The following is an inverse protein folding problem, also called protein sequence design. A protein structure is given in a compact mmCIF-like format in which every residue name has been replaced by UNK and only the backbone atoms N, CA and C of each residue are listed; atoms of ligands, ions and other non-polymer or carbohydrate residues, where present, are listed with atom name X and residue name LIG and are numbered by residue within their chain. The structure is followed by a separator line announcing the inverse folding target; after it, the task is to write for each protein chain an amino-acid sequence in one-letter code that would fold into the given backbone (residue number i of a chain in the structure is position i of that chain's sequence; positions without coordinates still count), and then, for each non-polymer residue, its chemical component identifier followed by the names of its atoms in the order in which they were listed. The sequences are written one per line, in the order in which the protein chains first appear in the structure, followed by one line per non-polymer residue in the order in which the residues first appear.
data_IF_744959966776
#
_entry.id   IF_744959966776
#
_cell.length_a   1.000
_cell.length_b   1.000
_cell.length_c   1.000
_cell.angle_alpha   90.00
_cell.angle_beta   90.00
_cell.angle_gamma   90.00
#
_symmetry.space_group_name_H-M   'P 1'
#
loop_
_entity.id
_entity.type
_entity.pdbx_description
1 polymer ?
#
# COMPACT_ATOMS: atom_id res chain seq x y z
N UNK A 1 2.16 29.15 3.91
CA UNK A 1 1.85 28.18 4.44
C UNK A 1 0.18 27.83 4.28
N UNK A 2 0.23 26.81 3.76
CA UNK A 2 -1.40 26.46 3.09
C UNK A 2 -2.56 26.38 4.46
N UNK A 3 -3.27 27.59 4.72
CA UNK A 3 -4.03 26.74 6.15
C UNK A 3 -5.34 26.03 5.45
N UNK A 4 -5.25 25.25 4.78
CA UNK A 4 -6.20 24.68 4.03
C UNK A 4 -6.65 23.26 5.23
N UNK A 5 -8.02 23.11 5.77
CA UNK A 5 -7.84 22.10 6.42
C UNK A 5 -7.73 20.66 5.57
N UNK A 6 -6.60 19.58 6.41
CA UNK A 6 -6.12 18.36 5.81
C UNK A 6 -6.79 18.03 5.09
N UNK A 7 -8.53 17.95 5.52
CA UNK A 7 -9.42 17.21 4.94
C UNK A 7 -9.44 17.75 3.33
N UNK A 8 -9.37 19.09 3.10
CA UNK A 8 -9.50 19.34 1.41
C UNK A 8 -8.44 19.49 1.16
N UNK A 9 -7.22 19.15 1.10
CA UNK A 9 -5.80 18.66 0.90
C UNK A 9 -5.95 17.32 0.20
N UNK A 10 -6.97 16.68 1.18
CA UNK A 10 -7.09 15.00 0.81
C UNK A 10 -8.02 14.84 -0.30
N UNK A 11 -9.42 15.50 0.04
CA UNK A 11 -10.02 15.73 -1.31
C UNK A 11 -9.47 15.94 -2.26
N UNK A 12 -8.83 17.35 -2.49
CA UNK A 12 -8.25 17.91 -4.13
C UNK A 12 -7.21 16.69 -4.38
N UNK A 13 -6.26 15.75 -3.54
CA UNK A 13 -5.71 14.92 -3.78
C UNK A 13 -6.41 13.52 -4.38
N UNK A 14 -7.58 13.50 -3.95
CA UNK A 14 -8.10 12.03 -4.44
C UNK A 14 -8.52 12.81 -5.78
N UNK A 15 -9.56 13.68 -6.23
CA UNK A 15 -9.86 14.05 -7.35
C UNK A 15 -8.60 13.63 -8.21
N UNK A 16 -7.53 14.37 -8.23
CA UNK A 16 -6.46 14.20 -8.75
C UNK A 16 -5.48 12.41 -9.05
N UNK A 17 -6.23 11.82 -8.33
CA UNK A 17 -5.81 10.12 -8.44
C UNK A 17 -6.71 9.80 -8.93
N UNK A 18 -8.00 10.37 -8.57
CA UNK A 18 -9.20 9.47 -9.73
C UNK A 18 -9.18 9.85 -11.31
N UNK A 19 -8.91 10.92 -11.45
CA UNK A 19 -8.78 11.83 -13.06
C UNK A 19 -7.41 10.60 -13.54
N UNK A 20 -6.55 10.30 -12.67
CA UNK A 20 -5.18 9.96 -13.45
C UNK A 20 -5.27 8.32 -13.26
N UNK A 21 -6.27 7.57 -12.82
CA UNK A 21 -6.54 6.22 -12.54
C UNK A 21 -7.67 6.07 -13.57
N UNK A 22 -8.63 7.21 -13.74
CA UNK A 22 -9.66 6.76 -15.19
C UNK A 22 -8.84 6.82 -15.93
N UNK A 23 -7.79 7.70 -16.42
CA UNK A 23 -7.03 8.30 -18.01
C UNK A 23 -6.27 6.80 -18.01
N UNK A 24 -5.57 6.37 -17.43
CA UNK A 24 -4.84 5.41 -17.51
C UNK A 24 -5.44 3.94 -17.00
N UNK A 25 -6.37 3.57 -16.55
CA UNK A 25 -6.92 2.32 -16.31
C UNK A 25 -8.24 1.84 -16.45
N UNK A 26 -8.71 3.03 -16.67
CA UNK A 26 -10.33 3.34 -16.72
C UNK A 26 -11.15 2.88 -15.47
N UNK A 27 -10.43 2.99 -14.54
CA UNK A 27 -11.06 2.67 -13.34
C UNK A 27 -11.10 4.24 -12.25
N UNK A 28 -12.05 3.83 -11.19
CA UNK A 28 -12.17 4.95 -10.18
C UNK A 28 -10.75 4.95 -9.18
N UNK A 29 -10.67 5.61 -8.42
CA UNK A 29 -9.85 5.36 -7.27
C UNK A 29 -10.34 4.43 -6.02
N UNK A 30 -11.26 4.48 -5.73
CA UNK A 30 -12.53 3.40 -5.27
C UNK A 30 -12.15 1.76 -5.08
N UNK A 31 -12.38 1.61 -7.02
CA UNK A 31 -11.71 0.17 -7.54
C UNK A 31 -10.89 -0.34 -7.17
N UNK A 32 -9.73 1.04 -7.67
CA UNK A 32 -8.42 0.63 -7.02
C UNK A 32 -7.98 0.50 -5.62
N UNK A 33 -8.70 0.89 -4.31
CA UNK A 33 -8.18 0.30 -3.12
C UNK A 33 -8.96 -0.82 -3.02
N UNK A 34 -10.16 -1.06 -3.88
CA UNK A 34 -10.70 -2.42 -3.37
C UNK A 34 -9.39 -3.42 -3.97
N UNK A 35 -9.00 -3.36 -4.95
CA UNK A 35 -8.03 -4.09 -5.62
C UNK A 35 -6.98 -4.09 -4.79
N UNK A 36 -6.22 -2.90 -3.99
CA UNK A 36 -5.00 -3.42 -3.50
C UNK A 36 -5.79 -4.07 -2.20
N UNK A 37 -6.52 -3.88 -1.73
CA UNK A 37 -6.88 -4.31 -0.66
C UNK A 37 -6.84 -5.65 -0.59
N UNK A 38 -7.80 -6.28 -1.46
CA UNK A 38 -8.00 -7.56 -1.75
C UNK A 38 -6.67 -8.17 -2.23
N UNK A 39 -5.81 -7.62 -3.25
CA UNK A 39 -4.61 -8.45 -3.07
C UNK A 39 -3.60 -8.73 -1.88
N UNK A 40 -3.88 -7.69 -0.90
CA UNK A 40 -3.37 -7.33 0.21
C UNK A 40 -3.85 -8.76 1.02
N UNK A 41 -4.76 -8.77 1.03
CA UNK A 41 -5.71 -10.02 2.01
C UNK A 41 -5.14 -11.42 1.15
N UNK A 42 -5.13 -11.53 -0.30
CA UNK A 42 -4.59 -12.74 -0.92
C UNK A 42 -3.45 -12.61 -0.47
N UNK A 43 -2.28 -11.83 -0.13
CA UNK A 43 -1.35 -12.12 0.29
C UNK A 43 -1.01 -12.36 1.64
N UNK A 44 -1.71 -12.01 2.66
CA UNK A 44 -1.76 -12.58 3.66
C UNK A 44 -1.96 -13.80 4.01
N UNK A 45 -3.35 -13.82 3.75
CA UNK A 45 -3.48 -15.49 3.49
C UNK A 45 -2.66 -16.39 2.99
N UNK A 46 -2.22 -16.22 1.92
CA UNK A 46 -0.81 -17.07 1.35
C UNK A 46 0.34 -17.07 2.15
N UNK A 47 0.80 -16.17 2.66
CA UNK A 47 1.75 -16.60 3.97
C UNK A 47 1.53 -16.99 5.06
N UNK A 48 -0.07 -16.97 5.55
CA UNK A 48 -0.60 -17.34 6.67
C UNK A 48 -0.37 -19.28 6.44
N UNK A 49 -0.80 -19.77 4.89
CA UNK A 49 -1.13 -20.95 4.12
C UNK A 49 0.72 -21.60 4.15
N UNK A 50 1.73 -20.59 3.67
CA UNK A 50 2.86 -21.02 3.76
C UNK A 50 3.79 -21.40 4.68
N UNK A 51 3.26 -21.04 6.13
CA UNK A 51 3.26 -21.27 7.65
C UNK A 51 3.25 -22.72 7.63
N UNK A 52 1.78 -22.58 7.70
CA UNK A 52 0.74 -24.03 7.94
C UNK A 52 1.74 -25.46 6.71
N UNK A 53 2.28 -24.79 5.64
CA UNK A 53 3.20 -26.16 5.22
C UNK A 53 4.34 -25.90 5.12
N UNK A 54 5.00 -24.95 6.52
CA UNK A 54 6.37 -25.17 7.17
C UNK A 54 7.38 -24.17 6.49
N UNK A 55 6.68 -23.22 5.94
CA UNK A 55 7.44 -21.79 5.70
C UNK A 55 7.80 -21.56 7.04
N UNK A 56 9.43 -20.39 7.33
CA UNK A 56 9.96 -20.03 8.28
C UNK A 56 8.74 -19.12 8.77
N UNK A 57 8.16 -19.27 9.51
CA UNK A 57 7.18 -17.72 10.09
C UNK A 57 7.66 -16.34 10.10
N UNK A 58 9.06 -16.57 10.61
CA UNK A 58 9.38 -14.83 10.21
C UNK A 58 9.76 -14.67 8.87
N UNK A 59 9.94 -15.76 8.01
CA UNK A 59 10.05 -15.21 6.56
C UNK A 59 8.97 -14.73 5.93
N UNK A 60 7.46 -15.41 6.40
CA UNK A 60 6.44 -15.34 5.87
C UNK A 60 5.35 -13.98 6.47
N UNK A 61 6.14 -13.58 7.62
CA UNK A 61 5.48 -12.55 8.35
C UNK A 61 6.41 -11.19 7.34
N UNK A 62 7.45 -10.70 7.43
CA UNK A 62 8.39 -10.47 6.60
C UNK A 62 7.65 -9.63 4.98
N UNK A 63 7.57 -10.90 4.29
CA UNK A 63 6.66 -10.65 2.97
C UNK A 63 5.35 -10.30 3.20
N UNK A 64 4.43 -10.85 4.42
CA UNK A 64 2.99 -10.12 4.45
C UNK A 64 3.12 -8.51 5.01
N UNK A 65 4.02 -8.31 5.40
CA UNK A 65 4.58 -7.20 6.10
C UNK A 65 4.79 -6.27 4.75
N UNK A 66 5.96 -6.92 3.69
CA UNK A 66 5.81 -6.09 2.92
C UNK A 66 4.80 -5.65 1.63
N UNK A 67 3.86 -7.00 1.85
CA UNK A 67 2.93 -6.45 0.41
C UNK A 67 1.96 -5.65 1.52
N UNK A 68 1.26 -5.85 2.20
CA UNK A 68 0.67 -4.67 3.30
C UNK A 68 1.12 -3.68 3.61
N UNK A 69 2.11 -3.42 4.03
CA UNK A 69 2.56 -1.82 3.74
C UNK A 69 2.89 -1.08 2.45
N UNK A 70 3.18 -1.92 1.69
CA UNK A 70 3.20 -1.67 0.25
C UNK A 70 4.52 -0.74 -0.13
N UNK A 71 4.95 -0.57 -1.10
CA UNK A 71 6.43 -0.68 -1.92
C UNK A 71 6.29 1.30 -1.10
N UNK A 72 5.22 2.02 -1.28
CA UNK A 72 5.36 3.27 -0.44
C UNK A 72 5.78 3.38 0.84
N UNK A 73 5.49 2.11 1.83
CA UNK A 73 5.87 1.97 2.88
C UNK A 73 7.94 1.92 3.77
N UNK A 74 8.00 0.89 2.26
CA UNK A 74 9.20 0.74 2.19
C UNK A 74 10.38 1.67 1.72
N UNK A 75 9.81 2.88 0.20
CA UNK A 75 10.44 3.56 -0.13
C UNK A 75 10.64 4.21 1.34
N UNK A 76 9.55 5.04 2.09
CA UNK A 76 9.50 5.56 3.42
C UNK A 76 10.56 5.14 4.07
N UNK A 77 10.93 4.17 5.08
CA UNK A 77 11.80 3.02 5.31
C UNK A 77 13.20 3.04 4.84
N UNK A 78 13.65 3.16 3.46
CA UNK A 78 14.48 4.00 2.90
C UNK A 78 14.94 4.80 2.88
N UNK A 79 13.83 5.62 2.71
CA UNK A 79 14.26 7.62 2.77
C UNK A 79 14.75 7.51 4.56
N UNK A 80 13.97 7.24 5.03
CA UNK A 80 14.22 7.33 6.40
C UNK A 80 15.30 6.54 7.20
N UNK A 81 15.46 5.83 6.09
CA UNK A 81 16.81 4.85 7.11
C UNK A 81 18.12 5.33 5.89
N UNK A 82 18.48 5.91 4.97
CA UNK A 82 19.36 6.38 4.51
C UNK A 82 20.20 7.74 5.45
N UNK A 83 19.75 8.06 6.52
CA UNK A 83 19.84 8.88 7.23
C UNK A 83 20.45 8.60 8.68
N UNK A 84 21.07 7.13 8.73
CA UNK A 84 21.99 7.06 9.73
C UNK A 84 23.32 5.66 9.57
N UNK A 85 24.70 6.07 9.60
CA UNK A 85 26.05 5.25 9.63
C UNK A 85 25.50 3.88 10.44
#
# INVERSE_FOLDING_TARGET
MSTAPLKQELEAYNESLDSCLKDRFGMTLRTFKTIKALTQLVGAAAGIYAMSLGAAPLASFALIAIIISGPEALEYLIESGGGQA
#
